data_IF_587579494436
#
_entry.id   IF_587579494436
#
_cell.length_a   1.000
_cell.length_b   1.000
_cell.length_c   1.000
_cell.angle_alpha   90.00
_cell.angle_beta   90.00
_cell.angle_gamma   90.00
#
_symmetry.space_group_name_H-M   'P 1'
#
loop_
_entity.id
_entity.type
_entity.pdbx_description
1 polymer ?
#
# COMPACT_ATOMS: atom_id res chain seq x y z
N UNK A 1 17.24 -27.91 11.33
CA UNK A 1 15.75 -27.70 12.15
C UNK A 1 15.27 -27.40 13.52
N UNK A 2 16.27 -27.52 14.49
CA UNK A 2 16.46 -27.30 15.60
C UNK A 2 16.64 -25.70 15.85
N UNK A 3 17.91 -25.13 15.85
CA UNK A 3 18.14 -23.67 15.35
C UNK A 3 17.04 -22.65 14.59
N UNK A 4 15.86 -23.35 13.34
CA UNK A 4 14.80 -22.36 13.18
C UNK A 4 13.44 -22.34 14.58
N UNK A 5 13.60 -23.60 15.37
CA UNK A 5 12.41 -23.78 16.52
C UNK A 5 13.02 -22.94 17.33
N UNK A 6 13.97 -23.27 17.26
CA UNK A 6 14.88 -22.08 18.99
C UNK A 6 14.46 -20.77 18.62
N UNK A 7 14.73 -20.13 17.19
CA UNK A 7 14.56 -19.04 17.20
C UNK A 7 12.91 -18.70 17.20
N UNK A 8 12.49 -19.64 16.79
CA UNK A 8 10.89 -19.05 16.53
C UNK A 8 9.86 -19.16 18.20
N UNK A 9 10.48 -20.07 19.09
CA UNK A 9 10.21 -19.96 20.27
C UNK A 9 10.82 -19.03 21.22
N UNK A 10 11.91 -18.34 20.96
CA UNK A 10 12.24 -17.23 21.50
C UNK A 10 11.84 -15.81 20.86
N UNK A 11 10.60 -15.76 19.51
CA UNK A 11 10.04 -15.32 19.38
C UNK A 11 8.80 -14.53 20.51
N UNK A 12 8.20 -15.89 20.98
CA UNK A 12 7.02 -15.36 21.83
C UNK A 12 7.72 -14.59 23.17
N UNK A 13 8.74 -15.01 23.72
CA UNK A 13 9.10 -14.24 24.54
C UNK A 13 9.78 -12.56 24.32
N UNK A 14 9.94 -12.26 23.26
CA UNK A 14 10.35 -11.44 22.65
C UNK A 14 9.20 -10.28 21.87
N UNK A 15 7.95 -10.81 22.15
CA UNK A 15 6.26 -10.44 21.21
C UNK A 15 5.83 -9.05 22.59
N UNK A 16 5.27 -8.64 21.78
CA UNK A 16 4.48 -7.37 21.99
C UNK A 16 3.18 -8.71 22.82
N UNK A 17 2.93 -9.35 23.20
CA UNK A 17 2.15 -10.17 23.44
C UNK A 17 2.70 -10.52 25.09
N UNK A 18 4.03 -10.79 25.02
CA UNK A 18 4.68 -10.57 26.10
C UNK A 18 4.80 -9.71 27.18
N UNK A 19 5.28 -8.28 25.99
CA UNK A 19 5.42 -7.43 26.41
C UNK A 19 3.73 -6.75 27.55
N UNK A 20 2.54 -7.13 26.70
CA UNK A 20 1.50 -6.68 27.18
C UNK A 20 1.04 -7.74 28.69
N UNK A 21 1.28 -8.79 28.82
CA UNK A 21 1.11 -9.58 29.67
C UNK A 21 1.92 -9.76 31.44
N UNK A 22 3.42 -8.44 30.96
CA UNK A 22 4.33 -8.60 31.82
C UNK A 22 4.29 -6.49 32.10
N UNK A 23 3.27 -6.41 32.30
CA UNK A 23 2.92 -5.10 32.24
C UNK A 23 3.63 -3.79 31.79
N UNK A 24 3.88 -4.21 30.70
CA UNK A 24 4.42 -3.32 29.49
C UNK A 24 5.51 -3.01 30.07
N UNK A 25 6.35 -4.22 30.32
CA UNK A 25 7.91 -4.37 30.04
C UNK A 25 8.63 -4.85 29.48
N UNK A 26 9.04 -4.87 27.80
CA UNK A 26 10.26 -5.33 27.12
C UNK A 26 10.85 -7.09 28.16
N UNK A 27 11.26 -7.80 27.61
CA UNK A 27 11.58 -8.90 28.63
C UNK A 27 13.09 -8.38 28.94
N UNK A 28 13.79 -8.61 29.73
CA UNK A 28 14.88 -7.76 30.41
C UNK A 28 16.27 -8.46 29.87
N UNK A 29 15.94 -10.32 29.52
CA UNK A 29 17.39 -10.64 29.06
C UNK A 29 17.26 -10.21 27.40
N UNK A 30 16.76 -9.66 26.72
CA UNK A 30 16.66 -9.54 25.56
C UNK A 30 16.66 -7.29 25.28
N UNK A 31 16.35 -6.89 26.10
CA UNK A 31 15.84 -5.51 26.35
C UNK A 31 16.21 -4.22 27.03
N UNK A 32 17.07 -4.91 28.16
CA UNK A 32 17.37 -4.36 29.12
C UNK A 32 18.60 -3.02 28.35
N UNK A 33 18.21 -2.00 29.06
CA UNK A 33 18.27 -0.66 28.51
C UNK A 33 19.46 0.05 30.06
N UNK A 34 19.53 -1.22 30.93
CA UNK A 34 20.05 -0.08 32.11
C UNK A 34 21.40 0.11 32.32
N UNK A 35 22.21 0.75 32.37
CA UNK A 35 23.55 0.95 32.12
C UNK A 35 24.31 0.85 30.90
N UNK A 36 23.13 0.90 29.58
CA UNK A 36 23.70 1.21 28.43
C UNK A 36 23.44 2.34 28.16
N UNK A 37 24.52 3.16 27.42
CA UNK A 37 24.33 4.43 26.90
C UNK A 37 24.81 4.17 25.19
N UNK A 38 23.35 4.87 24.69
CA UNK A 38 23.28 4.47 22.97
C UNK A 38 23.61 6.02 22.55
N UNK A 39 24.47 6.28 22.06
CA UNK A 39 24.31 7.64 21.30
C UNK A 39 23.35 7.87 20.27
N UNK A 40 22.40 8.46 20.19
CA UNK A 40 21.94 8.47 19.24
C UNK A 40 22.23 10.17 18.66
N UNK A 41 21.84 10.22 16.81
CA UNK A 41 22.22 11.54 16.25
C UNK A 41 21.02 12.45 16.27
N UNK A 42 20.82 13.50 16.38
CA UNK A 42 19.64 14.30 15.77
C UNK A 42 19.65 14.70 14.01
N UNK A 43 19.02 14.34 13.42
CA UNK A 43 18.61 14.19 12.17
C UNK A 43 17.23 14.92 11.37
N UNK A 44 17.73 16.55 12.04
CA UNK A 44 16.25 17.33 11.75
C UNK A 44 15.79 17.63 10.52
N UNK A 45 16.48 17.15 9.54
CA UNK A 45 16.29 17.91 8.05
C UNK A 45 15.49 16.48 7.45
N UNK A 46 16.22 15.00 8.09
CA UNK A 46 15.03 13.71 7.54
C UNK A 46 13.89 13.49 8.30
N UNK A 47 14.06 14.02 9.55
CA UNK A 47 12.94 13.93 10.47
C UNK A 47 11.49 15.17 9.89
N UNK A 48 12.24 16.10 9.86
CA UNK A 48 11.23 16.99 9.00
C UNK A 48 10.53 16.30 7.47
N UNK A 49 11.35 15.77 6.79
CA UNK A 49 10.93 15.33 5.59
C UNK A 49 10.54 14.05 5.51
N UNK A 50 10.20 13.04 6.83
CA UNK A 50 9.85 12.07 6.74
C UNK A 50 8.09 11.91 7.89
N UNK A 51 8.09 13.54 8.68
CA UNK A 51 6.92 13.80 9.01
C UNK A 51 6.28 14.18 7.66
N UNK A 52 6.55 15.51 7.31
CA UNK A 52 5.60 16.42 6.09
C UNK A 52 5.29 15.34 4.93
N UNK A 53 6.13 14.46 4.25
CA UNK A 53 5.40 13.50 3.37
C UNK A 53 4.53 12.32 3.95
N UNK A 54 4.83 12.08 5.71
CA UNK A 54 4.08 11.41 6.54
C UNK A 54 2.33 12.16 6.12
N UNK A 55 2.29 13.40 7.02
CA UNK A 55 1.05 14.09 6.81
C UNK A 55 0.45 14.62 5.28
N UNK A 56 1.29 14.80 4.25
CA UNK A 56 0.73 14.87 3.00
C UNK A 56 0.08 13.39 2.56
N UNK A 57 0.37 12.56 2.65
CA UNK A 57 0.49 10.90 2.07
C UNK A 57 -0.87 10.96 2.96
N UNK A 58 -1.03 11.02 4.40
CA UNK A 58 -2.46 11.05 4.97
C UNK A 58 -3.43 11.72 4.72
N UNK A 59 -3.60 12.84 4.53
CA UNK A 59 -4.01 13.75 4.29
C UNK A 59 -4.91 13.93 3.15
N UNK A 60 -4.13 13.15 2.17
CA UNK A 60 -4.76 12.76 0.84
C UNK A 60 -5.31 10.83 1.07
N UNK A 61 -4.97 10.19 1.35
CA UNK A 61 -5.30 8.91 1.78
C UNK A 61 -6.54 8.97 2.64
N UNK A 62 -6.51 9.60 3.75
CA UNK A 62 -7.78 9.48 4.88
C UNK A 62 -9.04 9.81 3.74
N UNK A 63 -9.82 10.88 2.80
CA UNK A 63 -10.63 10.64 2.06
C UNK A 63 -10.70 9.94 1.08
N UNK A 64 -9.26 8.92 0.84
CA UNK A 64 -9.58 8.08 -0.35
C UNK A 64 -10.55 7.21 0.11
N UNK A 65 -10.31 6.32 1.23
CA UNK A 65 -10.72 5.28 2.49
C UNK A 65 -12.20 6.13 2.49
N UNK A 66 -12.38 6.74 3.09
CA UNK A 66 -13.87 7.52 2.83
C UNK A 66 -14.82 7.23 1.62
N UNK A 67 -14.38 7.56 0.84
CA UNK A 67 -15.01 7.06 -0.73
C UNK A 67 -14.94 6.04 -1.05
N UNK A 68 -14.14 5.35 -0.86
CA UNK A 68 -14.00 3.44 -0.94
C UNK A 68 -15.37 3.27 -0.14
N UNK A 69 -15.39 3.39 1.34
CA UNK A 69 -16.12 2.65 1.71
C UNK A 69 -17.11 2.93 2.18
N UNK A 70 -17.79 4.26 1.41
CA UNK A 70 -19.29 4.80 1.43
C UNK A 70 -19.72 4.64 0.05
N UNK A 71 -18.81 3.74 -1.13
CA UNK A 71 -19.23 3.78 -2.25
C UNK A 71 -19.79 2.28 -2.61
N UNK A 72 -20.43 2.40 -3.84
CA UNK A 72 -21.16 1.15 -4.80
C UNK A 72 -19.59 0.50 -4.80
N UNK A 73 -17.92 1.01 -5.10
CA UNK A 73 -17.03 0.06 -5.18
C UNK A 73 -16.94 -1.00 -4.43
N UNK A 74 -17.32 -0.91 -2.99
CA UNK A 74 -17.33 -1.90 -1.91
C UNK A 74 -17.97 -3.45 -2.63
N UNK A 75 -18.76 -3.14 -3.91
CA UNK A 75 -19.49 -4.24 -4.39
C UNK A 75 -18.65 -5.03 -5.08
N UNK A 76 -17.43 -4.93 -5.31
CA UNK A 76 -16.21 -5.47 -6.02
C UNK A 76 -15.36 -6.11 -5.16
N UNK A 77 -14.60 -7.44 -4.89
CA UNK A 77 -13.79 -8.09 -4.14
C UNK A 77 -12.57 -7.36 -4.26
N UNK A 78 -12.31 -6.71 -5.29
CA UNK A 78 -10.63 -5.72 -5.09
C UNK A 78 -10.75 -4.28 -4.06
N UNK A 79 -11.95 -3.77 -4.14
CA UNK A 79 -11.61 -2.64 -3.44
C UNK A 79 -11.98 -2.67 -1.75
N UNK A 80 -12.67 -3.93 -1.47
CA UNK A 80 -12.76 -4.15 -0.24
C UNK A 80 -11.22 -5.21 0.17
N UNK A 81 -10.48 -5.77 -0.47
CA UNK A 81 -9.35 -5.53 -0.76
C UNK A 81 -8.15 -4.70 -0.27
N UNK A 82 -8.41 -3.65 -1.30
CA UNK A 82 -8.08 -2.35 -1.40
C UNK A 82 -8.40 -1.14 -0.21
N UNK A 83 -9.89 -1.87 0.44
CA UNK A 83 -9.83 -0.80 1.81
C UNK A 83 -8.92 -1.86 2.73
N UNK A 84 -9.09 -2.65 3.04
CA UNK A 84 -8.18 -3.69 4.03
C UNK A 84 -6.85 -2.90 3.96
N UNK A 85 -6.17 -3.03 2.58
CA UNK A 85 -4.79 -2.71 2.49
C UNK A 85 -4.57 -1.18 2.57
N UNK A 86 -5.49 -0.30 2.57
CA UNK A 86 -5.23 1.25 2.87
C UNK A 86 -5.60 1.35 4.49
N UNK A 87 -6.18 0.63 4.93
CA UNK A 87 -5.93 0.59 6.91
C UNK A 87 -5.04 0.34 7.26
N UNK A 88 -4.41 -0.65 6.73
CA UNK A 88 -2.88 -0.98 7.47
C UNK A 88 -2.05 -0.52 7.04
N UNK A 89 -2.17 0.63 5.56
CA UNK A 89 -0.89 1.28 5.33
C UNK A 89 -1.30 2.71 6.39
N UNK A 90 -2.46 3.01 6.53
CA UNK A 90 -2.39 3.96 7.37
C UNK A 90 -1.75 3.91 8.57
N UNK A 91 -2.14 2.50 9.24
CA UNK A 91 -1.42 2.90 10.61
C UNK A 91 0.23 2.42 10.66
N UNK A 92 0.80 1.96 9.10
CA UNK A 92 2.27 2.11 9.36
C UNK A 92 2.85 3.04 8.84
N UNK A 93 2.19 4.40 8.01
CA UNK A 93 2.63 5.70 7.47
C UNK A 93 2.61 6.06 8.65
N UNK A 94 1.98 5.78 10.26
CA UNK A 94 2.12 6.63 11.18
C UNK A 94 3.17 6.32 11.90
N UNK A 95 3.74 4.99 11.63
CA UNK A 95 4.56 4.39 12.32
C UNK A 95 6.01 5.15 11.69
N UNK A 96 5.87 4.38 10.01
CA UNK A 96 7.28 5.08 9.21
C UNK A 96 7.47 6.25 9.05
N UNK A 97 6.52 7.25 9.09
CA UNK A 97 6.57 8.35 8.63
C UNK A 97 6.99 9.44 9.68
N UNK A 98 5.80 9.49 10.83
CA UNK A 98 5.28 10.60 11.67
C UNK A 98 6.17 10.16 13.21
N UNK A 99 6.37 8.69 13.55
CA UNK A 99 6.96 8.35 14.31
C UNK A 99 8.84 8.58 14.50
N UNK A 100 9.23 7.98 12.74
CA UNK A 100 10.64 7.75 12.68
C UNK A 100 10.63 10.03 12.42
N UNK A 101 10.37 10.33 11.92
CA UNK A 101 10.49 11.46 11.89
C UNK A 101 10.58 12.37 12.58
N UNK A 102 9.72 12.09 13.91
CA UNK A 102 9.98 12.86 15.30
C UNK A 102 10.88 11.85 16.30
N UNK A 103 11.06 10.77 16.22
CA UNK A 103 12.25 10.02 16.97
C UNK A 103 13.80 10.70 15.97
N UNK A 104 13.95 10.44 14.87
CA UNK A 104 14.92 11.10 14.40
C UNK A 104 15.05 13.04 15.01
N UNK A 105 14.15 13.41 14.39
CA UNK A 105 14.16 14.89 14.91
C UNK A 105 14.86 14.84 16.24
N UNK A 106 14.37 14.60 17.33
CA UNK A 106 15.20 14.70 18.44
C UNK A 106 16.50 13.39 19.18
N UNK A 107 16.60 12.87 18.01
CA UNK A 107 17.79 12.08 17.99
C UNK A 107 17.92 10.49 18.82
N UNK A 108 16.43 10.32 19.15
CA UNK A 108 15.87 9.04 20.15
C UNK A 108 17.10 7.82 19.46
N UNK A 109 17.09 6.65 20.16
CA UNK A 109 17.85 5.56 20.11
C UNK A 109 16.38 4.66 20.68
N UNK A 110 16.44 3.02 20.86
CA UNK A 110 15.54 1.98 21.17
C UNK A 110 15.48 2.60 23.46
N UNK A 111 16.58 2.70 23.38
CA UNK A 111 17.15 3.19 24.96
C UNK A 111 16.12 4.40 25.63
N UNK A 112 16.19 5.12 24.53
CA UNK A 112 15.42 6.63 25.06
C UNK A 112 13.65 6.42 25.24
N UNK A 113 13.12 5.68 24.62
CA UNK A 113 11.98 5.36 24.66
C UNK A 113 11.48 3.99 24.65
N UNK A 114 12.02 3.32 25.29
CA UNK A 114 12.07 1.75 25.20
C UNK A 114 10.71 1.19 25.04
N UNK A 115 9.28 1.37 26.10
CA UNK A 115 8.35 1.16 25.92
C UNK A 115 7.69 1.62 24.59
N UNK A 116 7.54 2.69 23.95
CA UNK A 116 6.86 3.61 23.33
C UNK A 116 7.73 3.03 21.96
N UNK A 117 8.77 2.80 21.47
CA UNK A 117 9.40 2.35 20.32
C UNK A 117 9.18 1.20 20.67
N UNK A 118 8.91 0.09 21.08
CA UNK A 118 8.46 -1.45 21.39
C UNK A 118 7.68 -1.93 20.58
N UNK A 119 6.11 -0.84 21.12
CA UNK A 119 4.88 -1.16 20.90
C UNK A 119 4.63 -0.31 19.17
N UNK A 120 5.29 0.67 19.41
CA UNK A 120 5.25 1.07 17.59
C UNK A 120 6.02 0.07 17.04
N UNK A 121 7.08 -0.24 17.03
CA UNK A 121 7.72 -1.03 15.86
C UNK A 121 6.87 -2.44 15.92
N UNK A 122 6.48 -3.06 16.83
CA UNK A 122 5.51 -4.21 16.67
C UNK A 122 4.67 -4.03 15.54
N UNK A 123 3.73 -2.79 15.93
CA UNK A 123 2.66 -2.30 14.86
C UNK A 123 3.23 -2.38 13.73
N UNK A 124 4.22 -1.44 13.72
CA UNK A 124 4.98 -1.32 12.33
C UNK A 124 5.61 -2.19 11.22
N UNK A 125 6.16 -3.41 11.73
CA UNK A 125 6.44 -4.89 11.18
C UNK A 125 5.44 -5.74 10.96
N UNK A 126 4.07 -5.53 11.90
CA UNK A 126 3.14 -6.30 11.43
C UNK A 126 2.19 -5.89 10.09
N UNK A 127 2.05 -4.31 10.62
CA UNK A 127 1.41 -3.85 9.33
C UNK A 127 2.29 -4.22 7.99
N UNK A 128 3.63 -3.85 7.94
CA UNK A 128 4.33 -4.43 6.97
C UNK A 128 4.09 -5.70 6.52
N UNK A 129 4.20 -6.73 7.45
CA UNK A 129 3.69 -8.24 7.05
C UNK A 129 2.36 -8.30 6.38
N UNK A 130 1.32 -7.83 6.75
CA UNK A 130 0.00 -7.64 6.97
C UNK A 130 -0.29 -7.19 5.09
N UNK A 131 0.67 -5.84 5.15
CA UNK A 131 0.27 -5.12 3.92
C UNK A 131 0.86 -6.15 2.73
N UNK A 132 1.98 -6.52 2.75
CA UNK A 132 2.27 -8.17 1.73
C UNK A 132 1.67 -9.19 1.67
N UNK A 133 1.01 -9.33 2.84
CA UNK A 133 -0.16 -10.58 2.35
C UNK A 133 -1.64 -10.18 1.68
N UNK A 134 -1.53 -8.86 1.72
CA UNK A 134 -2.96 -8.42 1.03
C UNK A 134 -2.07 -7.57 -0.32
N UNK A 135 -1.09 -7.50 -0.64
CA UNK A 135 -0.87 -7.33 -1.81
C UNK A 135 -0.37 -8.46 -2.91
N UNK A 136 -0.31 -9.81 -2.09
CA UNK A 136 -0.90 -11.18 -2.92
C UNK A 136 -2.01 -11.43 -3.28
N UNK A 137 -2.35 -11.53 -1.96
CA UNK A 137 -4.08 -11.24 -2.30
C UNK A 137 -4.93 -10.98 -3.20
N UNK A 138 -4.55 -9.51 -3.53
CA UNK A 138 -4.60 -8.41 -4.54
C UNK A 138 -4.18 -9.15 -5.81
N UNK A 139 -3.33 -9.28 -5.89
CA UNK A 139 -2.65 -10.20 -7.30
C UNK A 139 -3.52 -11.22 -7.74
N UNK A 140 -3.50 -12.15 -6.65
CA UNK A 140 -4.36 -13.21 -6.98
C UNK A 140 -5.56 -12.82 -7.35
N UNK A 141 -6.69 -11.83 -7.07
CA UNK A 141 -7.63 -11.23 -7.46
C UNK A 141 -7.62 -10.82 -8.77
N UNK A 142 -6.68 -10.12 -9.35
CA UNK A 142 -6.73 -9.55 -10.12
C UNK A 142 -6.25 -10.98 -11.33
N UNK A 143 -5.82 -12.01 -11.24
CA UNK A 143 -5.50 -12.91 -12.05
C UNK A 143 -6.96 -13.45 -12.23
N UNK A 144 -7.56 -14.15 -10.53
CA UNK A 144 -8.89 -14.29 -11.25
C UNK A 144 -10.04 -13.60 -12.15
N UNK A 145 -9.47 -12.26 -12.28
CA UNK A 145 -10.73 -11.44 -12.64
C UNK A 145 -10.58 -11.50 -14.23
N UNK A 146 -9.07 -11.60 -14.46
CA UNK A 146 -8.84 -11.45 -16.01
C UNK A 146 -9.18 -13.38 -16.86
N UNK A 147 -8.71 -14.60 -16.10
CA UNK A 147 -8.97 -15.67 -16.18
C UNK A 147 -9.88 -16.12 -15.48
N UNK A 148 -11.05 -16.38 -16.02
CA UNK A 148 -12.67 -16.67 -15.27
C UNK A 148 -12.47 -18.50 -14.62
N UNK A 149 -11.51 -18.90 -15.82
CA UNK A 149 -11.43 -20.67 -15.73
C UNK A 149 -10.11 -20.91 -14.23
N UNK A 150 -9.85 -20.02 -14.24
CA UNK A 150 -9.34 -20.46 -12.72
C UNK A 150 -10.24 -20.47 -11.36
N UNK A 151 -10.06 -21.83 -10.69
CA UNK A 151 -11.14 -22.54 -9.84
C UNK A 151 -10.84 -21.74 -8.14
N UNK A 152 -10.33 -20.69 -8.30
CA UNK A 152 -9.47 -20.06 -7.07
C UNK A 152 -10.57 -18.91 -6.97
N UNK A 153 -11.27 -18.39 -8.26
CA UNK A 153 -11.87 -17.24 -8.35
C UNK A 153 -12.78 -17.57 -7.35
N UNK A 154 -13.89 -18.69 -6.99
CA UNK A 154 -14.98 -18.82 -5.88
C UNK A 154 -14.26 -18.30 -4.72
N UNK A 155 -13.80 -17.84 -4.29
CA UNK A 155 -13.15 -17.33 -2.42
C UNK A 155 -13.49 -15.58 -2.68
N UNK A 156 -13.43 -15.21 -4.07
CA UNK A 156 -13.60 -13.85 -4.30
C UNK A 156 -15.48 -13.08 -4.53
N UNK A 157 -15.80 -14.51 -4.84
CA UNK A 157 -17.01 -14.01 -5.13
C UNK A 157 -18.24 -14.08 -4.10
N UNK A 158 -18.99 -13.04 -3.63
CA UNK A 158 -20.08 -12.97 -3.18
C UNK A 158 -19.74 -12.34 -1.33
N UNK A 159 -20.33 -13.71 -0.39
CA UNK A 159 -19.85 -13.25 0.86
C UNK A 159 -18.51 -13.95 1.41
N UNK A 160 -18.13 -14.55 0.17
CA UNK A 160 -16.65 -15.70 0.24
C UNK A 160 -15.17 -14.72 1.00
N UNK A 161 -15.11 -13.48 -0.19
CA UNK A 161 -14.33 -12.62 -0.08
C UNK A 161 -14.12 -12.00 1.17
N UNK A 162 -15.02 -12.10 2.31
CA UNK A 162 -14.80 -11.81 3.64
C UNK A 162 -14.46 -12.56 4.52
N UNK A 163 -14.82 -14.21 4.25
CA UNK A 163 -13.24 -14.87 5.02
C UNK A 163 -11.84 -15.22 4.23
N UNK A 164 -11.82 -14.94 2.81
CA UNK A 164 -10.74 -14.68 2.64
C UNK A 164 -10.21 -13.30 3.20
N UNK A 165 -10.08 -12.49 3.40
CA UNK A 165 -10.05 -11.70 4.09
C UNK A 165 -9.38 -11.54 5.40
N UNK A 166 -10.31 -12.71 6.21
CA UNK A 166 -9.92 -13.11 7.74
C UNK A 166 -8.59 -13.56 7.48
N UNK A 167 -8.01 -14.04 6.30
CA UNK A 167 -6.40 -14.62 6.06
C UNK A 167 -5.15 -13.71 6.45
N UNK A 168 -5.42 -12.46 5.41
CA UNK A 168 -4.01 -11.78 5.82
C UNK A 168 -4.75 -10.59 7.26
N UNK A 169 -6.02 -10.59 7.82
CA UNK A 169 -6.08 -10.22 8.82
C UNK A 169 -5.34 -11.10 10.30
N UNK A 170 -5.78 -12.09 10.38
CA UNK A 170 -5.14 -12.98 11.23
C UNK A 170 -3.82 -13.09 10.92
N UNK A 171 -2.87 -12.75 9.92
CA UNK A 171 -1.56 -12.62 9.32
C UNK A 171 -1.13 -11.47 9.99
N UNK A 172 -1.60 -10.32 9.71
CA UNK A 172 -1.37 -9.06 10.21
C UNK A 172 -1.44 -9.15 12.09
N UNK A 173 -2.62 -10.04 13.05
CA UNK A 173 -3.05 -10.05 14.08
C UNK A 173 -1.32 -10.70 14.60
N UNK A 174 -0.89 -11.91 14.22
CA UNK A 174 0.06 -13.16 14.52
C UNK A 174 0.91 -11.73 14.24
N UNK A 175 1.62 -11.13 13.35
CA UNK A 175 2.47 -10.39 13.31
C UNK A 175 2.90 -9.57 13.90
N UNK A 176 1.89 -8.69 14.38
CA UNK A 176 1.80 -7.71 15.45
C UNK A 176 1.87 -8.34 17.15
N UNK A 177 1.51 -9.50 17.27
CA UNK A 177 1.58 -9.72 19.14
C UNK A 177 2.59 -11.20 18.98
N UNK A 178 2.77 -11.75 17.96
CA UNK A 178 3.76 -12.95 18.08
C UNK A 178 5.05 -13.14 17.20
N UNK A 179 5.57 -11.80 16.96
CA UNK A 179 6.67 -12.13 16.13
C UNK A 179 7.57 -10.85 17.16
N UNK A 180 8.90 -10.51 16.53
CA UNK A 180 9.89 -9.66 16.92
C UNK A 180 9.49 -8.37 16.93
N UNK A 181 9.68 -7.29 17.33
CA UNK A 181 9.22 -5.78 17.07
C UNK A 181 10.57 -5.26 16.26
N UNK A 182 10.45 -4.50 15.83
CA UNK A 182 11.33 -3.85 14.97
C UNK A 182 11.86 -2.66 16.14
N UNK A 183 13.19 -2.02 16.26
CA UNK A 183 13.18 -1.24 16.87
C UNK A 183 14.07 0.09 16.33
N UNK A 184 13.71 1.35 16.70
CA UNK A 184 14.28 2.64 16.02
C UNK A 184 15.82 3.01 16.72
N UNK A 185 16.30 3.16 15.26
CA UNK A 185 17.41 4.29 16.12
C UNK A 185 17.89 5.45 14.98
N UNK A 186 18.35 6.39 15.74
CA UNK A 186 18.72 7.86 14.85
C UNK A 186 19.62 7.96 13.98
N UNK A 187 20.61 6.97 14.33
CA UNK A 187 21.92 7.23 13.35
C UNK A 187 21.97 6.69 12.66
N UNK A 188 20.89 5.40 11.97
CA UNK A 188 20.65 5.31 11.10
C UNK A 188 19.61 5.73 10.45
N UNK A 189 18.39 6.45 11.34
CA UNK A 189 17.26 7.06 11.07
C UNK A 189 16.59 5.68 10.29
N UNK A 190 16.51 4.32 10.94
CA UNK A 190 15.47 2.90 10.61
C UNK A 190 15.12 2.30 11.83
N UNK A 191 14.56 1.48 11.83
CA UNK A 191 14.13 0.42 12.29
C UNK A 191 14.91 -1.11 11.80
N UNK A 192 15.31 -1.62 13.34
CA UNK A 192 16.05 -2.77 13.33
C UNK A 192 15.40 -3.81 14.18
N UNK A 193 15.88 -5.29 14.12
CA UNK A 193 15.39 -5.87 14.89
C UNK A 193 15.85 -5.98 16.69
N UNK A 194 17.55 -5.44 16.27
CA UNK A 194 18.60 -5.35 16.69
C UNK A 194 18.36 -3.83 17.72
N UNK A 195 18.41 -3.98 18.73
CA UNK A 195 18.02 -2.75 19.75
C UNK A 195 19.86 -2.31 19.86
N UNK A 196 20.63 -2.72 19.34
CA UNK A 196 22.23 -2.05 20.21
C UNK A 196 22.49 -2.15 21.19
N UNK A 197 22.81 -2.91 22.04
CA UNK A 197 22.53 -2.99 23.52
C UNK A 197 23.63 -4.02 24.08
N UNK A 198 24.66 -4.49 22.82
CA UNK A 198 25.79 -5.16 22.95
C UNK A 198 25.42 -6.74 23.18
N UNK A 199 24.33 -7.31 22.72
CA UNK A 199 23.52 -8.82 22.67
C UNK A 199 24.18 -8.98 21.38
N UNK A 200 24.49 -10.41 20.66
CA UNK A 200 24.30 -10.82 19.70
C UNK A 200 23.70 -10.84 18.74
N UNK A 201 23.62 -10.33 17.85
CA UNK A 201 22.57 -9.65 16.47
C UNK A 201 21.54 -11.27 16.24
N UNK A 202 22.28 -12.14 16.49
CA UNK A 202 21.53 -13.42 16.18
C UNK A 202 20.48 -14.20 16.84
N UNK A 203 20.24 -13.60 17.99
CA UNK A 203 18.91 -13.45 19.04
C UNK A 203 17.40 -12.55 18.62
N UNK A 204 17.77 -11.47 17.73
CA UNK A 204 17.27 -11.06 17.43
C UNK A 204 16.54 -11.20 15.77
N UNK A 205 16.83 -12.46 15.23
CA UNK A 205 16.51 -12.55 14.17
C UNK A 205 15.08 -12.82 14.00
N UNK A 206 14.42 -12.19 13.30
CA UNK A 206 12.75 -12.42 13.15
C UNK A 206 12.56 -13.41 11.95
N UNK A 207 12.26 -14.25 11.74
CA UNK A 207 12.44 -15.70 10.98
C UNK A 207 10.90 -15.82 9.98
N UNK A 208 10.03 -15.13 10.58
CA UNK A 208 9.05 -14.72 10.23
C UNK A 208 8.59 -13.67 9.29
N UNK A 209 9.52 -12.59 9.53
CA UNK A 209 9.46 -11.79 8.75
C UNK A 209 11.07 -11.87 7.26
N UNK A 210 11.73 -12.46 7.52
CA UNK A 210 12.65 -13.12 6.44
C UNK A 210 11.87 -13.74 5.68
N UNK A 211 11.07 -14.68 5.65
CA UNK A 211 10.46 -15.79 4.94
C UNK A 211 9.01 -14.62 4.19
N UNK A 212 8.55 -14.06 4.95
CA UNK A 212 7.74 -13.00 4.49
C UNK A 212 8.09 -12.16 3.10
N UNK A 213 9.42 -11.33 3.27
CA UNK A 213 9.90 -10.87 2.38
C UNK A 213 10.34 -11.54 1.06
N UNK A 214 11.13 -13.16 1.50
CA UNK A 214 11.56 -13.59 0.73
C UNK A 214 10.06 -14.38 -0.47
N UNK A 215 9.19 -14.61 0.38
CA UNK A 215 7.81 -15.10 -0.12
C UNK A 215 7.54 -13.83 -1.08
N UNK A 216 7.12 -12.71 -0.90
CA UNK A 216 6.24 -11.88 -1.25
C UNK A 216 6.91 -10.97 -2.39
N UNK A 217 8.48 -11.20 -2.36
CA UNK A 217 9.37 -11.00 -3.90
C UNK A 217 8.86 -12.37 -4.92
N UNK A 218 8.85 -12.88 -4.15
CA UNK A 218 8.89 -14.34 -5.00
C UNK A 218 7.70 -14.56 -6.21
N UNK A 219 6.96 -14.36 -4.92
CA UNK A 219 5.33 -14.62 -5.20
C UNK A 219 4.84 -13.09 -6.13
N UNK A 220 5.38 -11.66 -6.02
CA UNK A 220 5.19 -10.93 -6.63
C UNK A 220 5.86 -11.09 -8.39
N UNK A 221 7.01 -11.55 -8.50
CA UNK A 221 7.41 -11.88 -9.09
C UNK A 221 6.78 -12.83 -10.52
N UNK A 222 6.32 -13.73 -9.85
CA UNK A 222 5.78 -14.92 -10.55
C UNK A 222 4.64 -14.42 -10.91
N UNK A 223 3.58 -13.26 -9.72
CA UNK A 223 2.23 -13.26 -10.50
C UNK A 223 2.33 -12.43 -11.58
N UNK A 224 2.95 -11.39 -11.13
CA UNK A 224 3.28 -10.36 -12.63
C UNK A 224 3.99 -10.66 -13.66
N UNK A 225 4.61 -12.01 -13.56
CA UNK A 225 5.25 -12.93 -14.74
C UNK A 225 4.07 -13.07 -15.65
N UNK A 226 3.39 -13.88 -15.17
CA UNK A 226 2.20 -14.88 -15.29
C UNK A 226 0.79 -13.64 -16.07
N UNK A 227 0.68 -12.57 -15.09
CA UNK A 227 -0.16 -11.31 -15.38
C UNK A 227 0.08 -10.38 -16.95
N UNK A 228 1.54 -10.52 -17.25
CA UNK A 228 2.20 -10.16 -18.37
C UNK A 228 1.47 -10.82 -19.64
N UNK A 229 2.36 -12.10 -19.40
CA UNK A 229 2.40 -13.10 -20.29
C UNK A 229 0.57 -13.50 -20.77
N UNK A 230 -0.44 -13.45 -19.74
CA UNK A 230 -1.88 -13.18 -19.76
C UNK A 230 -2.57 -12.30 -20.63
N UNK A 231 -1.53 -10.73 -20.03
CA UNK A 231 -2.16 -9.91 -20.99
C UNK A 231 -1.49 -9.90 -22.47
N UNK A 232 -0.56 -9.91 -22.73
CA UNK A 232 -0.12 -10.44 -24.28
C UNK A 232 -0.46 -11.13 -24.92
N UNK A 233 -0.63 -12.54 -24.19
CA UNK A 233 -1.53 -13.43 -25.10
C UNK A 233 -2.99 -13.42 -25.66
N UNK A 234 -3.68 -12.81 -24.87
CA UNK A 234 -5.28 -11.71 -24.95
C UNK A 234 -5.02 -11.22 -25.85
N UNK A 235 -3.84 -10.04 -25.89
CA UNK A 235 -4.02 -8.80 -27.08
C UNK A 235 -3.36 -9.68 -27.98
N UNK A 236 -2.72 -10.37 -28.92
CA UNK A 236 -2.77 -11.29 -29.52
C UNK A 236 -3.69 -12.23 -30.08
N UNK A 237 -4.49 -12.49 -29.36
CA UNK A 237 -5.57 -13.62 -30.06
C UNK A 237 -6.81 -12.72 -29.91
N UNK A 238 -7.04 -11.52 -30.36
CA UNK A 238 -7.71 -10.35 -30.33
C UNK A 238 -9.78 -10.98 -30.88
N UNK A 239 -9.60 -12.08 -31.31
CA UNK A 239 -11.00 -12.97 -30.96
C UNK A 239 -11.85 -13.17 -29.91
N UNK A 240 -12.05 -13.00 -28.62
CA UNK A 240 -12.23 -12.88 -27.44
C UNK A 240 -12.06 -11.86 -26.27
N UNK A 241 -13.03 -10.98 -26.20
CA UNK A 241 -13.06 -9.96 -24.90
C UNK A 241 -12.32 -9.65 -24.39
N UNK A 242 -11.49 -8.65 -25.50
CA UNK A 242 -10.66 -7.87 -24.68
C UNK A 242 -11.04 -6.86 -23.69
N UNK A 243 -9.88 -6.84 -22.61
CA UNK A 243 -9.98 -6.28 -21.18
C UNK A 243 -10.92 -5.04 -21.68
N UNK A 244 -11.77 -4.39 -20.48
CA UNK A 244 -12.08 -3.35 -20.82
C UNK A 244 -11.56 -2.00 -19.90
N UNK A 245 -11.66 -0.66 -20.50
CA UNK A 245 -10.74 0.22 -20.28
C UNK A 245 -10.57 0.38 -18.68
N UNK A 246 -11.47 -0.16 -17.86
CA UNK A 246 -11.52 0.07 -16.65
C UNK A 246 -10.92 -1.35 -15.88
N UNK A 247 -10.93 -2.30 -16.25
CA UNK A 247 -9.96 -3.24 -15.66
C UNK A 247 -8.57 -3.57 -16.38
N UNK A 248 -8.40 -2.79 -17.27
CA UNK A 248 -7.17 -2.59 -17.69
C UNK A 248 -6.32 -1.51 -16.47
N UNK A 249 -7.27 -0.59 -16.33
CA UNK A 249 -7.05 0.50 -15.16
C UNK A 249 -7.00 0.08 -14.20
N UNK A 250 -7.50 -0.97 -13.48
CA UNK A 250 -7.55 -1.40 -12.23
C UNK A 250 -6.29 -2.31 -12.09
N UNK A 251 -5.48 -2.91 -13.22
CA UNK A 251 -4.74 -4.16 -13.21
C UNK A 251 -3.42 -3.56 -13.26
N UNK A 252 -3.00 -2.21 -14.18
CA UNK A 252 -2.17 -1.24 -14.03
C UNK A 252 -1.91 -0.64 -12.45
N UNK A 253 -2.82 -0.52 -11.74
CA UNK A 253 -2.95 0.07 -10.26
C UNK A 253 -2.77 -1.15 -9.38
N UNK A 254 -3.23 -2.40 -9.38
CA UNK A 254 -2.35 -3.49 -8.47
C UNK A 254 -0.82 -3.95 -9.26
N UNK A 255 -0.61 -4.01 -10.64
CA UNK A 255 0.82 -3.94 -10.50
C UNK A 255 1.83 -2.88 -9.65
N UNK A 256 1.22 -1.47 -10.29
CA UNK A 256 2.48 -0.69 -9.21
C UNK A 256 2.67 -0.69 -8.23
N UNK A 257 1.10 -0.51 -7.19
CA UNK A 257 1.06 -1.38 -5.79
C UNK A 257 2.14 -2.41 -5.67
N UNK A 258 1.95 -3.28 -6.15
CA UNK A 258 2.64 -4.61 -5.16
C UNK A 258 3.96 -4.08 -5.99
N UNK A 259 4.54 -3.71 -7.26
CA UNK A 259 5.48 -3.65 -7.27
C UNK A 259 6.69 -2.96 -6.45
N UNK A 260 6.08 -2.21 -5.86
CA UNK A 260 6.48 -0.83 -4.93
C UNK A 260 6.33 -2.15 -3.25
N UNK A 261 5.62 -2.52 -3.02
CA UNK A 261 6.32 -3.33 -1.88
C UNK A 261 7.15 -4.57 -2.29
N UNK A 262 7.09 -5.02 -3.68
CA UNK A 262 8.51 -6.11 -3.47
C UNK A 262 9.52 -5.27 -3.94
N UNK A 263 9.92 -4.41 -4.01
CA UNK A 263 10.89 -3.77 -4.26
C UNK A 263 11.71 -3.61 -2.33
N UNK A 264 10.36 -2.82 -1.81
CA UNK A 264 10.86 -2.77 -0.73
C UNK A 264 11.39 -3.62 0.37
N UNK A 265 10.21 -5.03 0.06
CA UNK A 265 11.00 -6.49 0.62
C UNK A 265 12.57 -6.93 -0.42
N UNK A 266 12.56 -6.88 -1.44
CA UNK A 266 13.81 -7.34 -2.06
C UNK A 266 14.61 -6.17 -1.06
N UNK A 267 14.90 -5.15 -0.69
CA UNK A 267 15.68 -4.13 -0.30
C UNK A 267 16.18 -4.87 1.47
N UNK A 268 14.94 -4.97 1.70
CA UNK A 268 15.22 -5.50 3.09
C UNK A 268 15.64 -6.94 3.35
N UNK A 269 15.48 -7.57 2.40
CA UNK A 269 15.86 -9.10 2.05
C UNK A 269 18.26 -9.17 1.59
N UNK A 270 18.09 -7.95 0.38
CA UNK A 270 19.29 -7.74 0.37
C UNK A 270 20.55 -7.13 2.06
N UNK A 271 19.98 -6.35 2.69
CA UNK A 271 19.95 -5.72 3.95
C UNK A 271 20.14 -6.97 4.67
N UNK A 272 19.34 -7.96 4.50
CA UNK A 272 19.58 -8.85 5.78
C UNK A 272 20.45 -10.05 5.74
N UNK A 273 21.15 -10.22 4.26
CA UNK A 273 22.20 -11.28 3.94
C UNK A 273 23.89 -10.04 3.48
N UNK A 274 23.56 -8.82 3.14
CA UNK A 274 24.90 -8.30 3.18
C UNK A 274 24.85 -7.49 3.84
N UNK A 275 26.35 -6.72 3.99
CA UNK A 275 26.71 -5.50 4.61
C UNK A 275 26.00 -4.16 3.77
N UNK A 276 25.34 -3.58 4.72
CA UNK A 276 24.80 -2.70 4.06
C UNK A 276 24.82 -1.30 4.68
N UNK A 277 25.91 -0.37 3.97
CA UNK A 277 26.23 1.07 4.59
C UNK A 277 24.81 1.61 4.91
N UNK A 278 24.98 3.00 5.58
CA UNK A 278 23.93 4.10 5.85
C UNK A 278 22.88 4.37 4.83
N UNK A 279 23.59 4.63 3.62
CA UNK A 279 22.82 5.20 2.98
C UNK A 279 22.08 4.12 2.12
N UNK A 280 22.42 2.62 2.35
CA UNK A 280 21.40 1.87 1.86
C UNK A 280 20.65 1.33 2.46
N UNK A 281 20.58 1.66 3.87
CA UNK A 281 19.85 1.48 5.30
C UNK A 281 18.70 3.04 4.87
N UNK A 282 19.05 3.80 4.56
CA UNK A 282 17.76 4.77 4.57
C UNK A 282 17.50 4.79 3.25
N UNK A 283 17.79 4.05 2.35
CA UNK A 283 16.95 4.41 1.39
C UNK A 283 15.97 2.50 1.56
N UNK A 284 16.37 1.97 2.06
CA UNK A 284 15.50 0.60 2.83
C UNK A 284 14.38 1.58 4.30
N UNK A 285 14.73 2.44 4.69
CA UNK A 285 13.44 3.18 5.02
C UNK A 285 12.50 4.50 3.99
N UNK A 286 13.14 4.82 3.38
CA UNK A 286 12.70 5.58 2.14
C UNK A 286 11.55 4.32 1.30
N UNK A 287 12.09 3.51 1.13
CA UNK A 287 11.67 2.13 0.44
C UNK A 287 9.99 1.90 1.04
N UNK A 288 10.33 2.11 2.47
CA UNK A 288 9.17 1.40 3.02
C UNK A 288 8.09 1.93 3.27
N UNK A 289 8.37 3.83 3.38
CA UNK A 289 7.57 4.93 3.07
C UNK A 289 6.60 5.12 1.75
N UNK A 290 7.57 4.72 1.10
CA UNK A 290 7.01 4.62 -0.39
C UNK A 290 6.64 3.74 -0.75
N UNK A 291 6.28 2.03 -0.43
CA UNK A 291 5.71 1.40 -0.39
C UNK A 291 4.15 1.53 0.00
N UNK A 292 3.90 1.93 0.86
CA UNK A 292 2.76 2.40 2.06
C UNK A 292 1.83 3.45 0.94
N UNK A 293 2.51 4.57 0.59
CA UNK A 293 2.83 5.90 0.40
C UNK A 293 1.79 5.80 -1.25
N UNK A 294 2.02 4.68 -1.99
CA UNK A 294 2.38 4.71 -3.26
C UNK A 294 0.89 4.14 -4.04
N UNK A 295 -0.24 3.02 -2.88
CA UNK A 295 -1.56 2.88 -3.19
C UNK A 295 -2.22 4.19 -3.05
N UNK A 296 -2.06 5.40 -2.08
CA UNK A 296 -2.92 6.37 -1.62
C UNK A 296 -2.06 7.56 -3.58
N UNK A 297 -0.94 6.95 -3.81
CA UNK A 297 -0.88 8.15 -4.87
C UNK A 297 -1.32 7.40 -6.23
N UNK A 298 -1.26 6.23 -6.32
CA UNK A 298 -1.90 5.63 -7.20
C UNK A 298 -3.25 5.81 -7.83
N UNK A 299 -4.24 5.82 -6.58
CA UNK A 299 -5.77 6.05 -6.12
C UNK A 299 -6.01 7.10 -6.84
N UNK A 300 -5.06 8.32 -6.41
CA UNK A 300 -5.71 9.77 -6.66
C UNK A 300 -5.00 10.02 -8.41
N UNK A 301 -4.04 9.73 -8.64
CA UNK A 301 -3.50 9.56 -10.17
C UNK A 301 -4.15 9.00 -11.53
N UNK A 302 -4.47 7.43 -10.91
CA UNK A 302 -4.46 6.47 -11.41
C UNK A 302 -5.91 6.33 -12.07
N UNK A 303 -6.53 6.30 -10.54
CA UNK A 303 -8.25 5.83 -10.39
C UNK A 303 -9.27 7.18 -10.29
N UNK A 304 -9.54 7.16 -11.72
CA UNK A 304 -10.10 7.98 -12.52
C UNK A 304 -11.86 8.29 -11.34
N UNK A 305 -12.14 6.95 -10.63
CA UNK A 305 -13.54 6.61 -9.91
C UNK A 305 -13.13 7.36 -9.16
N UNK A 306 -12.08 7.00 -7.99
CA UNK A 306 -12.03 7.82 -6.61
C UNK A 306 -11.41 8.93 -6.58
N UNK A 307 -10.76 9.35 -7.75
CA UNK A 307 -10.44 10.47 -7.99
C UNK A 307 -11.41 12.01 -7.75
N UNK A 308 -12.35 11.50 -9.03
CA UNK A 308 -13.91 12.22 -9.10
C UNK A 308 -14.83 11.60 -7.68
N UNK A 309 -14.79 11.21 -6.78
CA UNK A 309 -15.47 10.98 -5.84
C UNK A 309 -14.76 12.32 -4.34
N UNK A 310 -13.75 11.77 -4.85
CA UNK A 310 -12.74 12.51 -3.65
C UNK A 310 -12.85 13.84 -4.02
N UNK A 311 -12.74 14.49 -4.78
CA UNK A 311 -13.03 16.11 -5.47
C UNK A 311 -14.85 16.29 -5.11
N UNK A 312 -15.12 15.23 -5.39
CA UNK A 312 -16.67 15.49 -5.10
C UNK A 312 -16.97 15.99 -3.32
N UNK A 313 -16.16 15.25 -2.56
CA UNK A 313 -15.99 14.92 -1.11
C UNK A 313 -15.61 16.27 -0.35
N UNK A 314 -14.24 16.27 -0.94
CA UNK A 314 -13.81 17.75 -0.64
C UNK A 314 -13.58 19.38 -1.18
N UNK A 315 -14.77 18.97 -2.46
CA UNK A 315 -15.03 20.43 -2.95
C UNK A 315 -16.48 21.01 -2.56
N UNK A 316 -16.50 22.31 -1.79
CA UNK A 316 -17.94 22.47 -1.12
C UNK A 316 -18.97 22.62 -2.94
N UNK A 317 -20.29 22.07 -2.12
CA UNK A 317 -21.65 22.13 -3.02
C UNK A 317 -21.86 23.74 -3.88
N UNK A 318 -21.16 24.57 -3.34
CA UNK A 318 -21.02 26.17 -3.85
C UNK A 318 -20.65 26.47 -5.22
N UNK A 319 -19.50 25.56 -4.72
CA UNK A 319 -17.95 25.55 -5.85
C UNK A 319 -18.20 24.68 -7.01
N UNK A 320 -19.00 24.07 -6.54
CA UNK A 320 -19.03 22.78 -7.85
C UNK A 320 -19.90 23.41 -9.17
N UNK A 321 -21.13 24.36 -8.48
CA UNK A 321 -22.15 25.00 -8.88
C UNK A 321 -21.69 25.86 -10.13
N UNK A 322 -20.64 26.83 -9.47
CA UNK A 322 -19.65 28.07 -10.55
C UNK A 322 -18.99 27.41 -11.33
N UNK A 323 -18.15 26.36 -11.31
CA UNK A 323 -17.29 25.70 -12.19
C UNK A 323 -18.25 25.32 -13.11
N UNK A 324 -19.24 24.60 -12.98
CA UNK A 324 -20.29 24.49 -14.31
C UNK A 324 -20.73 24.81 -14.68
N UNK A 325 -21.20 26.68 -14.37
CA UNK A 325 -21.83 27.47 -15.10
C UNK A 325 -20.72 28.47 -15.76
N UNK A 326 -19.36 28.62 -15.29
CA UNK A 326 -18.69 28.94 -16.17
C UNK A 326 -17.64 28.12 -17.53
N UNK A 327 -18.15 26.83 -17.26
CA UNK A 327 -17.79 25.97 -18.98
C UNK A 327 -19.07 25.64 -19.02
N UNK A 328 -20.15 26.19 -18.78
CA UNK A 328 -21.35 26.36 -19.90
C UNK A 328 -21.35 28.07 -21.07
N UNK A 329 -20.70 28.79 -20.29
CA UNK A 329 -20.14 30.24 -20.84
C UNK A 329 -19.36 30.04 -22.58
N UNK A 330 -18.27 28.68 -22.14
CA UNK A 330 -17.55 29.03 -23.11
C UNK A 330 -17.57 28.21 -24.41
N UNK A 331 -18.86 27.95 -24.58
CA UNK A 331 -19.56 26.46 -25.93
C UNK A 331 -20.28 27.07 -26.40
N UNK A 332 -20.60 28.44 -26.51
CA UNK A 332 -21.43 29.45 -27.17
C UNK A 332 -20.92 30.48 -28.18
N UNK A 333 -20.07 29.92 -29.22
CA UNK A 333 -19.80 30.02 -30.18
C UNK A 333 -20.95 30.78 -31.28
N UNK A 334 -21.23 32.09 -31.44
CA UNK A 334 -22.17 32.94 -32.21
C UNK A 334 -21.91 32.14 -33.77
N UNK A 335 -23.33 31.32 -34.00
CA UNK A 335 -23.13 31.25 -35.37
C UNK A 335 -23.91 32.59 -36.38
N UNK A 336 -22.82 33.09 -36.97
CA UNK A 336 -23.18 34.54 -38.04
C UNK A 336 -23.54 34.21 -38.71
N UNK A 337 -24.74 34.52 -38.87
CA UNK A 337 -25.60 34.39 -40.39
C UNK A 337 -25.03 34.66 -41.50
N UNK A 338 -25.39 34.33 -42.64
CA UNK A 338 -24.53 35.20 -44.01
C UNK A 338 -26.16 34.87 -44.69
N UNK A 339 -26.96 35.51 -44.82
CA UNK A 339 -27.89 36.38 -45.71
C UNK A 339 -27.29 36.00 -46.82
N UNK A 340 -27.43 35.20 -47.96
CA UNK A 340 -28.09 35.76 -49.62
C UNK A 340 -28.66 34.64 -50.26
N UNK A 341 -29.45 35.41 -50.34
CA UNK A 341 -30.22 35.08 -51.61
C UNK A 341 -29.90 34.73 -52.90
N UNK A 342 -30.70 33.65 -53.64
CA UNK A 342 -32.04 34.13 -54.54
C UNK A 342 -32.03 32.32 -55.43
N UNK A 343 -33.08 32.32 -55.62
CA UNK A 343 -34.31 32.54 -56.59
C UNK A 343 -33.28 31.15 -57.76
N UNK A 344 -34.42 29.67 -57.95
CA UNK A 344 -35.38 29.89 -58.87
C UNK A 344 -36.05 28.45 -59.06
N UNK A 345 -36.65 27.94 -59.46
CA UNK A 345 -37.85 27.53 -60.08
C UNK A 345 -37.41 26.42 -60.66
N UNK A 346 -37.66 24.74 -60.42
CA UNK A 346 -39.01 24.17 -61.57
C UNK A 346 -38.67 23.27 -61.23
N UNK A 347 -39.82 22.67 -60.83
CA UNK A 347 -41.03 21.79 -61.91
C UNK A 347 -40.81 20.56 -62.33
N UNK A 348 -41.58 19.19 -62.08
CA UNK A 348 -41.99 17.99 -62.88
C UNK A 348 -41.24 16.88 -62.27
N UNK A 349 -42.12 15.54 -61.59
CA UNK A 349 -43.24 15.30 -61.84
C UNK A 349 -43.03 13.44 -62.07
N UNK A 350 -43.57 12.73 -61.41
CA UNK A 350 -44.04 11.55 -61.44
C UNK A 350 -43.39 10.14 -61.91
N UNK A 351 -44.01 9.55 -61.42
CA UNK A 351 -44.18 7.82 -61.75
C UNK A 351 -42.85 6.70 -61.35
N UNK A 352 -42.76 6.05 -60.84
CA UNK A 352 -44.14 5.25 -60.83
C UNK A 352 -43.05 3.80 -60.33
N UNK A 353 -44.09 2.81 -59.62
CA UNK A 353 -43.98 1.08 -59.57
C UNK A 353 -42.93 0.48 -59.61
N UNK A 354 -42.47 -0.46 -58.62
CA UNK A 354 -42.87 -2.31 -58.60
C UNK A 354 -41.33 -2.68 -58.99
N UNK A 355 -41.01 -3.11 -58.21
CA UNK A 355 -40.49 -4.91 -57.85
C UNK A 355 -39.94 -4.70 -56.31
#
# INVERSE_FOLDING_TARGET
MSKILYLMSNDLDSSLNYYLRNGMNPHSLYYNCTGVQQEGERRPFLGVYFMMVGLLILSIYIPCLIVISRSDLMRSSCYKIMLYLGLIDICCLVVNSLITGYLGFIGATFCSFPRFIFFAGSIGCGCWMGSCATCILLAVNRCTDINHNIPLRRIFIGKNIYFTLLIPVFYTVYSVFFTKPILFNSLYMSWFFNPFIGLESDKYVNVSHTINNCCVSLCAASLYGYLSFLIHWKNRHAQSEALSKTQKQILIQSILICTCNATAAFIYVYMQFFYSPPSVILLGQIAWQCAHASVCVVYITWNRTIRRKVKKLLIPKKWRKRNAVTSTFTVTRPIMSLMTSDLTKATWSNSGTVF
#
